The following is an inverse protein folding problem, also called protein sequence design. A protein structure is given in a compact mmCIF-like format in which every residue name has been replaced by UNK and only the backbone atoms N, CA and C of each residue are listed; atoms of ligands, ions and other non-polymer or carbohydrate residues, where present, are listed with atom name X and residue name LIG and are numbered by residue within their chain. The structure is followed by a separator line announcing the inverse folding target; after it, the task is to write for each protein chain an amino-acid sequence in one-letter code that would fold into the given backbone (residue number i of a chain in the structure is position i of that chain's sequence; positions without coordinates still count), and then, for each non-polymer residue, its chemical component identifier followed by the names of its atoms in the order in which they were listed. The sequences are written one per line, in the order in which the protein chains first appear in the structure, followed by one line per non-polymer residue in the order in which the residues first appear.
data_IF_533712469506
#
_entry.id   IF_533712469506
#
_cell.length_a   1.000
_cell.length_b   1.000
_cell.length_c   1.000
_cell.angle_alpha   90.00
_cell.angle_beta   90.00
_cell.angle_gamma   90.00
#
_symmetry.space_group_name_H-M   'P 1'
#
loop_
_entity.id
_entity.type
_entity.pdbx_description
1 polymer ?
#
# COMPACT_ATOMS: atom_id res chain seq x y z
N UNK A 1 22.05 11.15 -11.30
CA UNK A 1 20.64 10.08 -11.33
C UNK A 1 20.75 9.30 -10.10
N UNK A 2 19.19 9.61 -9.77
CA UNK A 2 18.66 9.02 -8.12
C UNK A 2 18.65 7.38 -7.86
N UNK A 3 20.38 6.64 -7.95
CA UNK A 3 20.13 5.23 -7.37
C UNK A 3 19.17 4.54 -6.54
N UNK A 4 18.75 5.82 -5.40
CA UNK A 4 17.98 5.25 -4.51
C UNK A 4 16.53 4.88 -4.87
N UNK A 5 15.86 6.32 -6.09
CA UNK A 5 14.48 5.49 -6.70
C UNK A 5 14.29 4.28 -7.08
N UNK A 6 15.52 3.92 -7.98
CA UNK A 6 15.74 2.48 -8.40
C UNK A 6 15.98 1.52 -7.56
N UNK A 7 16.70 1.97 -6.49
CA UNK A 7 16.71 0.96 -5.67
C UNK A 7 15.43 0.56 -4.63
N UNK A 8 15.13 1.32 -4.41
CA UNK A 8 13.37 1.18 -3.50
C UNK A 8 12.53 0.78 -4.39
N UNK A 9 12.65 1.37 -5.94
CA UNK A 9 11.67 0.27 -6.31
C UNK A 9 12.23 -1.15 -6.93
N UNK A 10 13.28 -1.50 -6.50
CA UNK A 10 13.73 -2.66 -6.81
C UNK A 10 13.29 -3.39 -5.28
N UNK A 11 13.53 -2.75 -4.30
CA UNK A 11 12.96 -3.17 -3.09
C UNK A 11 11.34 -3.86 -2.76
N UNK A 12 10.89 -2.59 -3.79
CA UNK A 12 9.63 -2.76 -3.55
C UNK A 12 9.02 -4.21 -4.47
N UNK A 13 9.56 -4.16 -5.69
CA UNK A 13 9.18 -5.61 -6.67
C UNK A 13 9.85 -6.86 -5.86
N UNK A 14 10.97 -6.93 -5.14
CA UNK A 14 11.30 -8.16 -4.26
C UNK A 14 10.34 -8.64 -3.40
N UNK A 15 9.97 -7.03 -2.53
CA UNK A 15 8.96 -7.70 -1.35
C UNK A 15 7.02 -8.10 -2.04
N UNK A 16 7.14 -7.48 -3.03
CA UNK A 16 5.63 -7.87 -3.74
C UNK A 16 5.62 -9.00 -4.93
N UNK A 17 7.10 -9.44 -5.15
CA UNK A 17 7.16 -10.66 -6.07
C UNK A 17 7.13 -11.90 -4.74
N UNK A 18 8.07 -11.50 -3.32
CA UNK A 18 8.11 -12.62 -2.46
C UNK A 18 6.67 -13.30 -2.39
N UNK A 19 5.59 -12.61 -1.83
CA UNK A 19 4.30 -12.85 -1.35
C UNK A 19 3.51 -13.99 -2.37
N UNK A 20 3.28 -13.96 -3.88
CA UNK A 20 3.36 -15.09 -4.67
C UNK A 20 4.26 -16.21 -4.85
N UNK A 21 5.95 -16.02 -4.77
CA UNK A 21 6.82 -17.06 -5.05
C UNK A 21 6.46 -18.10 -3.47
N UNK A 22 6.86 -17.20 -2.49
CA UNK A 22 7.25 -18.19 -1.45
C UNK A 22 5.49 -19.12 -0.98
N UNK A 23 4.60 -18.47 -1.25
CA UNK A 23 3.24 -19.09 -0.61
C UNK A 23 1.89 -18.73 -1.63
N UNK A 24 2.21 -19.26 -2.76
CA UNK A 24 0.88 -19.19 -3.83
C UNK A 24 0.00 -19.47 -3.49
N UNK A 25 -0.67 -20.64 -2.90
CA UNK A 25 -1.19 -20.77 -2.39
C UNK A 25 -2.44 -19.90 -1.18
N UNK A 26 -1.75 -19.74 -0.58
CA UNK A 26 -2.06 -18.86 0.62
C UNK A 26 -2.35 -17.22 0.09
N UNK A 27 -1.29 -16.86 -0.35
CA UNK A 27 -1.55 -15.58 -1.35
C UNK A 27 -2.60 -15.43 -2.33
N UNK A 28 -3.47 -16.58 -2.97
CA UNK A 28 -4.31 -17.12 -4.16
C UNK A 28 -5.47 -16.60 -2.79
N UNK A 29 -5.73 -17.58 -2.08
CA UNK A 29 -6.62 -17.27 -1.43
C UNK A 29 -6.83 -16.36 -0.29
N UNK A 30 -6.05 -15.28 0.16
CA UNK A 30 -6.23 -14.31 0.25
C UNK A 30 -6.45 -13.26 -0.50
N UNK A 31 -6.31 -13.26 -1.89
CA UNK A 31 -6.68 -12.29 -2.97
C UNK A 31 -8.41 -12.66 -3.21
N UNK A 32 -8.18 -13.79 -3.38
CA UNK A 32 -9.99 -14.61 -3.48
C UNK A 32 -11.01 -14.10 -2.17
N UNK A 33 -10.00 -14.09 -1.10
CA UNK A 33 -11.14 -13.60 -0.07
C UNK A 33 -11.53 -12.15 -0.05
N UNK A 34 -10.43 -11.67 -0.51
CA UNK A 34 -10.60 -9.88 -0.82
C UNK A 34 -11.78 -9.79 -1.85
N UNK A 35 -11.66 -10.31 -2.78
CA UNK A 35 -12.20 -10.63 -3.97
C UNK A 35 -13.80 -10.94 -3.61
N UNK A 36 -14.10 -11.69 -2.91
CA UNK A 36 -15.32 -12.48 -2.42
C UNK A 36 -16.16 -11.43 -1.27
N UNK A 37 -15.43 -10.23 -0.53
CA UNK A 37 -15.77 -9.63 0.11
C UNK A 37 -16.63 -8.44 -0.92
N UNK A 38 -18.21 -8.13 -0.23
CA UNK A 38 -18.75 -7.46 -1.13
C UNK A 38 -18.34 -5.59 -1.16
N UNK A 39 -18.75 -5.31 -2.41
CA UNK A 39 -17.89 -4.06 -3.18
C UNK A 39 -17.84 -2.89 -2.09
N UNK A 40 -18.73 -2.79 -1.44
CA UNK A 40 -19.59 -1.89 0.11
C UNK A 40 -18.25 -1.82 0.80
N UNK A 41 -17.63 -3.02 1.41
CA UNK A 41 -16.54 -3.38 2.28
C UNK A 41 -15.45 -2.94 1.42
N UNK A 42 -15.21 -3.67 0.69
CA UNK A 42 -13.81 -2.98 -0.55
C UNK A 42 -14.00 -1.12 -0.71
N UNK A 43 -14.93 -1.06 -1.26
CA UNK A 43 -15.02 0.73 -1.45
C UNK A 43 -14.64 1.75 0.40
N UNK A 44 -15.48 0.93 1.18
CA UNK A 44 -15.12 1.58 2.57
C UNK A 44 -13.09 1.17 2.97
N UNK A 45 -12.65 0.13 2.59
CA UNK A 45 -11.51 -0.26 2.87
C UNK A 45 -10.21 0.65 2.09
N UNK A 46 -10.83 0.45 0.65
CA UNK A 46 -10.23 1.61 -0.39
C UNK A 46 -10.20 3.08 0.26
N UNK A 47 -11.74 3.33 0.30
CA UNK A 47 -11.63 4.91 0.47
C UNK A 47 -11.54 5.53 2.33
N UNK A 48 -11.17 4.48 2.93
CA UNK A 48 -10.39 4.62 4.15
C UNK A 48 -8.86 4.76 4.46
N UNK A 49 -8.38 4.09 2.97
CA UNK A 49 -7.47 4.07 3.08
C UNK A 49 -6.82 5.33 2.48
N UNK A 50 -7.69 5.97 1.93
CA UNK A 50 -7.59 7.04 0.78
C UNK A 50 -7.11 8.15 1.76
N UNK A 51 -8.81 8.54 2.44
CA UNK A 51 -8.78 9.22 3.88
C UNK A 51 -7.61 9.27 4.65
N UNK A 52 -6.98 8.01 5.31
CA UNK A 52 -5.89 7.48 6.12
C UNK A 52 -4.47 8.28 5.46
N UNK A 53 -4.31 7.61 3.66
CA UNK A 53 -3.27 8.36 3.54
C UNK A 53 -3.31 9.87 2.94
N UNK A 54 -4.40 11.08 3.18
CA UNK A 54 -4.55 12.44 2.92
C UNK A 54 -4.38 12.89 4.65
N UNK A 55 -4.73 12.33 5.21
CA UNK A 55 -4.76 12.73 6.60
C UNK A 55 -3.10 12.58 6.84
N UNK A 56 -2.40 12.07 6.69
CA UNK A 56 -1.37 11.42 7.16
C UNK A 56 -0.48 12.42 6.35
N UNK A 57 -0.75 12.72 5.18
CA UNK A 57 -0.01 13.64 4.16
C UNK A 57 -0.43 15.10 4.65
N UNK A 58 -1.49 15.78 4.69
CA UNK A 58 -2.02 16.70 5.28
C UNK A 58 -1.25 16.35 7.16
N UNK A 59 -1.05 15.96 8.08
CA UNK A 59 -0.53 16.05 9.10
C UNK A 59 0.97 16.02 9.06
N UNK A 60 1.58 15.43 8.08
CA UNK A 60 3.01 15.36 7.73
C UNK A 60 3.63 16.65 6.86
N UNK A 61 2.57 16.96 6.04
CA UNK A 61 2.84 18.76 5.83
C UNK A 61 2.61 19.80 6.10
N UNK A 62 1.38 19.56 7.23
CA UNK A 62 1.31 20.53 7.91
C UNK A 62 2.42 20.55 9.25
N UNK A 63 2.86 19.58 9.68
CA UNK A 63 4.32 20.04 10.38
C UNK A 63 5.05 20.00 9.82
N UNK A 64 5.91 19.76 8.48
CA UNK A 64 7.04 20.02 7.62
C UNK A 64 6.62 22.03 7.51
N UNK A 65 5.48 22.38 7.67
CA UNK A 65 5.36 24.04 7.26
C UNK A 65 5.71 24.70 8.44
N UNK A 66 5.54 24.04 9.84
CA UNK A 66 5.54 24.69 11.05
C UNK A 66 7.12 24.74 11.79
N UNK A 67 8.01 24.72 10.52
CA UNK A 67 9.23 24.76 10.99
C UNK A 67 10.30 25.58 10.29
N UNK A 68 9.39 26.80 10.07
CA UNK A 68 10.43 27.48 9.27
C UNK A 68 10.09 28.99 9.87
#
# INVERSE_FOLDING_TARGET
MNITIWLALALVLVLEGIGPMLLPRIWRRMILSMAQLPDRLLRRFGGGLVVAGVVIYYMLSAHAGSGG
#
